data_IF_212442762220
#
_entry.id   IF_212442762220
#
_cell.length_a   1.000
_cell.length_b   1.000
_cell.length_c   1.000
_cell.angle_alpha   90.00
_cell.angle_beta   90.00
_cell.angle_gamma   90.00
#
_symmetry.space_group_name_H-M   'P 1'
#
loop_
_entity.id
_entity.type
_entity.pdbx_description
1 polymer ?
#
# COMPACT_ATOMS: atom_id res chain seq x y z
N UNK A 1 -49.17 59.06 8.35
CA UNK A 1 -48.46 58.22 7.82
C UNK A 1 -46.93 57.67 7.08
N UNK A 2 -46.52 59.04 6.23
CA UNK A 2 -45.67 58.49 6.24
C UNK A 2 -44.22 58.48 6.93
N UNK A 3 -44.08 59.27 8.02
CA UNK A 3 -43.14 59.24 9.07
C UNK A 3 -42.96 57.84 10.16
N UNK A 4 -43.99 56.55 9.46
CA UNK A 4 -44.12 55.50 10.41
C UNK A 4 -43.80 54.51 9.15
N UNK A 5 -43.80 54.55 8.34
CA UNK A 5 -43.10 53.75 6.91
C UNK A 5 -41.53 54.16 6.83
N UNK A 6 -41.34 55.11 6.59
CA UNK A 6 -39.94 55.42 7.01
C UNK A 6 -39.18 54.76 8.09
N UNK A 7 -39.60 55.01 9.05
CA UNK A 7 -38.95 54.37 10.74
C UNK A 7 -39.28 52.33 10.38
N UNK A 8 -39.98 52.10 9.77
CA UNK A 8 -40.21 50.61 9.69
C UNK A 8 -38.91 50.42 8.91
N UNK A 9 -38.79 51.19 7.58
CA UNK A 9 -38.29 50.74 6.47
C UNK A 9 -36.57 51.09 7.02
N UNK A 10 -36.58 51.79 7.80
CA UNK A 10 -35.31 51.90 8.62
C UNK A 10 -34.59 50.86 9.43
N UNK A 11 -35.55 50.20 10.32
CA UNK A 11 -35.45 49.45 11.12
C UNK A 11 -35.25 47.62 10.57
N UNK A 12 -35.49 47.57 9.41
CA UNK A 12 -35.60 46.11 8.40
C UNK A 12 -34.35 46.14 7.97
N UNK A 13 -33.90 47.92 7.69
CA UNK A 13 -32.09 47.46 6.83
C UNK A 13 -31.63 47.50 8.42
N UNK A 14 -32.09 48.15 9.56
CA UNK A 14 -30.49 47.96 10.24
C UNK A 14 -30.65 46.31 10.89
N UNK A 15 -31.39 45.92 10.71
CA UNK A 15 -31.50 44.32 11.24
C UNK A 15 -31.09 43.57 10.46
N UNK A 16 -31.60 43.66 8.40
CA UNK A 16 -30.49 43.12 7.18
C UNK A 16 -29.12 43.18 7.86
N UNK A 17 -28.45 44.79 7.90
CA UNK A 17 -27.35 44.69 8.12
C UNK A 17 -26.33 43.92 9.33
N UNK A 18 -26.87 43.57 10.54
CA UNK A 18 -26.41 43.32 11.22
C UNK A 18 -26.39 42.02 11.48
N UNK A 19 -27.42 41.25 10.49
CA UNK A 19 -27.68 39.88 10.17
C UNK A 19 -26.42 39.55 8.95
N UNK A 20 -26.24 40.10 8.22
CA UNK A 20 -25.10 40.00 7.25
C UNK A 20 -23.30 40.33 8.15
N UNK A 21 -23.55 41.12 9.30
CA UNK A 21 -22.13 41.30 9.65
C UNK A 21 -21.79 40.04 10.59
N UNK A 22 -23.33 39.79 11.42
CA UNK A 22 -23.20 38.39 12.15
C UNK A 22 -22.38 37.09 11.03
N UNK A 23 -23.14 37.02 9.89
CA UNK A 23 -22.62 35.79 9.04
C UNK A 23 -21.10 36.33 8.90
N UNK A 24 -21.05 37.05 8.44
CA UNK A 24 -19.59 37.18 7.97
C UNK A 24 -18.87 37.39 9.00
N UNK A 25 -19.24 37.60 10.65
CA UNK A 25 -18.07 37.22 11.63
C UNK A 25 -18.27 35.62 12.23
N UNK A 26 -18.98 34.79 11.76
CA UNK A 26 -19.31 33.32 12.15
C UNK A 26 -17.96 32.90 10.86
N UNK A 27 -19.04 33.28 9.45
CA UNK A 27 -18.11 32.68 8.62
C UNK A 27 -15.95 32.85 8.44
N UNK A 28 -15.91 33.93 9.13
CA UNK A 28 -14.50 34.63 9.61
C UNK A 28 -13.89 33.62 10.70
N UNK A 29 -14.52 33.42 11.54
CA UNK A 29 -14.12 32.33 12.74
C UNK A 29 -14.31 31.01 12.70
N UNK A 30 -15.14 30.70 11.94
CA UNK A 30 -15.31 29.13 11.12
C UNK A 30 -13.88 28.99 10.64
N UNK A 31 -13.60 29.93 9.86
CA UNK A 31 -12.41 29.53 8.54
C UNK A 31 -11.12 29.63 9.63
N UNK A 32 -11.08 30.13 10.36
CA UNK A 32 -9.35 30.67 11.42
C UNK A 32 -9.58 29.48 12.31
N UNK A 33 -10.77 29.06 12.68
CA UNK A 33 -10.86 27.45 13.68
C UNK A 33 -10.36 25.95 12.51
N UNK A 34 -10.94 26.41 11.08
CA UNK A 34 -10.65 25.66 10.45
C UNK A 34 -8.84 25.27 9.64
N UNK A 35 -8.23 26.06 9.80
CA UNK A 35 -6.93 26.53 9.43
C UNK A 35 -6.23 26.17 10.75
N UNK A 36 -6.30 26.59 12.35
CA UNK A 36 -5.73 25.70 12.94
C UNK A 36 -6.00 24.55 13.59
N UNK A 37 -6.70 23.66 13.00
CA UNK A 37 -7.29 22.35 13.26
C UNK A 37 -6.37 21.56 11.56
N UNK A 38 -6.33 22.67 10.75
CA UNK A 38 -5.27 21.97 9.89
C UNK A 38 -3.60 22.20 10.26
N UNK A 39 -3.40 22.86 11.02
CA UNK A 39 -2.08 23.44 12.00
C UNK A 39 -1.64 22.42 12.67
N UNK A 40 -2.56 22.01 13.26
CA UNK A 40 -2.38 20.73 14.61
C UNK A 40 -2.49 20.02 14.39
N UNK A 41 -2.99 19.23 12.98
CA UNK A 41 -3.30 17.96 12.26
C UNK A 41 -1.97 17.77 11.45
N UNK A 42 -1.28 18.35 11.02
CA UNK A 42 -0.14 18.31 10.18
C UNK A 42 1.22 18.50 11.16
N UNK A 43 0.90 19.17 12.86
CA UNK A 43 2.45 19.31 13.07
C UNK A 43 2.92 18.11 13.21
N UNK A 44 4.54 18.40 13.43
CA UNK A 44 5.17 16.96 13.15
C UNK A 44 5.22 16.12 12.24
N UNK A 45 4.53 16.40 10.99
CA UNK A 45 4.84 15.80 9.75
C UNK A 45 5.89 16.54 8.57
N UNK A 46 6.18 15.56 8.22
CA UNK A 46 8.33 15.86 7.16
C UNK A 46 7.46 17.25 6.24
N UNK A 47 6.03 17.00 5.63
CA UNK A 47 6.13 18.13 4.43
C UNK A 47 4.90 18.84 4.51
N UNK A 48 5.31 19.78 6.13
CA UNK A 48 4.11 20.61 6.67
C UNK A 48 3.25 21.34 5.67
N UNK A 49 3.79 22.12 4.95
CA UNK A 49 2.90 23.02 3.80
C UNK A 49 2.03 22.18 3.24
N UNK A 50 2.60 21.02 2.51
CA UNK A 50 1.96 20.15 1.82
C UNK A 50 0.15 19.29 2.64
N UNK A 51 0.69 19.48 3.71
CA UNK A 51 -0.40 19.01 4.75
C UNK A 51 -1.34 19.75 5.04
N UNK A 52 -0.94 21.15 5.54
CA UNK A 52 -1.91 21.68 5.52
C UNK A 52 -2.81 22.82 4.74
N UNK A 53 -2.09 22.86 3.54
CA UNK A 53 -2.63 23.16 1.97
C UNK A 53 -3.39 22.70 1.89
N UNK A 54 -3.34 20.79 1.83
CA UNK A 54 -4.36 20.08 1.48
C UNK A 54 -5.36 19.81 2.45
N UNK A 55 -5.20 19.35 3.90
CA UNK A 55 -6.19 19.61 5.23
C UNK A 55 -7.06 20.52 5.09
N UNK A 56 -6.98 21.49 4.82
CA UNK A 56 -7.48 23.34 5.08
C UNK A 56 -8.49 23.10 3.84
N UNK A 57 -8.56 22.04 3.05
CA UNK A 57 -9.28 22.06 1.93
C UNK A 57 -10.63 20.98 2.22
N UNK A 58 -10.96 20.28 3.23
CA UNK A 58 -11.43 19.01 3.42
C UNK A 58 -13.02 19.79 4.47
N UNK A 59 -14.01 19.46 3.45
CA UNK A 59 -14.96 20.11 4.36
C UNK A 59 -15.27 19.38 5.95
N UNK A 60 -16.33 20.52 7.05
CA UNK A 60 -16.28 19.82 7.55
C UNK A 60 -15.18 19.59 8.83
N UNK A 61 -13.87 20.02 8.52
CA UNK A 61 -12.46 20.14 9.35
C UNK A 61 -12.41 20.13 10.74
N UNK A 62 -13.54 21.37 11.19
CA UNK A 62 -13.27 21.42 12.40
C UNK A 62 -13.78 20.55 13.21
N UNK A 63 -14.64 19.59 12.43
CA UNK A 63 -15.72 18.39 13.27
C UNK A 63 -15.16 17.19 13.01
N UNK A 64 -14.01 16.91 12.92
CA UNK A 64 -12.98 15.66 12.10
C UNK A 64 -12.27 15.27 13.30
N UNK A 65 -12.27 13.96 14.31
CA UNK A 65 -11.44 13.86 14.74
C UNK A 65 -9.91 13.47 13.93
N UNK A 66 -9.05 13.11 14.50
CA UNK A 66 -7.43 13.28 13.57
C UNK A 66 -7.62 11.59 13.10
N UNK A 67 -7.78 10.74 13.50
CA UNK A 67 -8.38 8.91 12.93
C UNK A 67 -9.55 9.97 11.38
N UNK A 68 -10.21 10.62 11.54
CA UNK A 68 -11.05 10.83 10.46
C UNK A 68 -10.24 11.98 9.60
N UNK A 69 -9.79 12.65 9.69
CA UNK A 69 -8.21 13.55 9.02
C UNK A 69 -7.64 12.93 8.40
N UNK A 70 -7.05 11.77 8.98
CA UNK A 70 -6.51 10.93 8.16
C UNK A 70 -6.72 9.97 7.26
N UNK A 71 -7.92 9.69 7.53
CA UNK A 71 -9.19 9.02 6.52
C UNK A 71 -9.34 10.12 5.20
N UNK A 72 -9.93 11.30 5.54
CA UNK A 72 -9.82 12.24 4.29
C UNK A 72 -8.66 12.41 3.52
N UNK A 73 -7.54 12.86 4.22
CA UNK A 73 -6.00 12.75 3.14
C UNK A 73 -5.92 11.60 2.72
N UNK A 74 -5.95 9.93 3.28
CA UNK A 74 -5.99 9.06 2.17
C UNK A 74 -6.68 9.24 1.48
N UNK A 75 -8.07 9.27 1.74
CA UNK A 75 -9.18 9.30 0.14
C UNK A 75 -8.72 10.34 -0.86
N UNK A 76 -7.99 11.30 -0.30
CA UNK A 76 -7.78 12.51 -1.54
C UNK A 76 -6.56 12.08 -2.02
N UNK A 77 -5.70 10.83 -1.45
CA UNK A 77 -4.20 10.64 -1.83
C UNK A 77 -4.61 9.30 -2.74
N UNK A 78 -5.63 8.66 -2.47
CA UNK A 78 -6.55 7.44 -3.58
C UNK A 78 -6.57 8.43 -4.91
N UNK A 79 -7.49 8.97 -4.65
CA UNK A 79 -7.62 9.94 -6.13
C UNK A 79 -6.33 10.45 -6.60
N UNK A 80 -5.56 11.12 -5.94
CA UNK A 80 -4.09 11.41 -7.03
C UNK A 80 -3.30 9.97 -7.60
N UNK A 81 -3.30 9.06 -7.01
CA UNK A 81 -3.10 7.41 -7.26
C UNK A 81 -3.58 6.92 -8.40
N UNK A 82 -5.03 7.30 -8.60
CA UNK A 82 -6.12 6.68 -9.69
C UNK A 82 -5.79 7.54 -10.55
N UNK A 83 -5.58 8.70 -10.50
CA UNK A 83 -5.11 9.75 -11.90
C UNK A 83 -3.91 9.62 -12.46
N UNK A 84 -2.72 9.19 -11.42
CA UNK A 84 -1.42 8.41 -11.52
C UNK A 84 -1.53 7.11 -12.62
N UNK A 85 -2.26 6.77 -12.05
CA UNK A 85 -2.64 4.95 -12.90
C UNK A 85 -3.54 5.08 -14.04
N UNK A 86 -4.41 6.16 -14.39
CA UNK A 86 -4.66 6.60 -15.36
C UNK A 86 -3.79 7.37 -16.58
N UNK A 87 -3.06 7.78 -15.79
CA UNK A 87 -2.04 8.87 -16.88
C UNK A 87 -1.09 7.78 -17.00
N UNK A 88 -0.52 6.76 -16.51
CA UNK A 88 0.47 5.57 -16.98
C UNK A 88 0.07 4.62 -18.20
N UNK A 89 -1.61 4.35 -17.91
CA UNK A 89 -2.39 4.09 -19.20
C UNK A 89 -2.53 4.80 -20.37
N UNK A 90 -2.81 6.33 -20.09
CA UNK A 90 -2.82 7.22 -21.26
C UNK A 90 -1.50 7.24 -21.79
N UNK A 91 -0.33 7.57 -21.02
CA UNK A 91 1.22 7.47 -21.68
C UNK A 91 1.43 6.06 -22.41
N UNK A 92 0.97 5.15 -22.10
CA UNK A 92 1.30 3.85 -22.54
C UNK A 92 0.68 3.66 -23.97
N UNK A 93 -0.51 3.78 -24.09
CA UNK A 93 -1.25 4.14 -24.83
C UNK A 93 -0.66 5.22 -26.40
N UNK A 94 -0.46 6.48 -26.10
CA UNK A 94 -0.77 7.85 -26.88
C UNK A 94 0.35 7.87 -27.17
N UNK A 95 2.27 7.15 -26.16
CA UNK A 95 3.19 7.86 -26.85
C UNK A 95 3.89 6.96 -28.07
N UNK A 96 3.77 7.21 -28.96
CA UNK A 96 4.60 6.72 -30.10
C UNK A 96 5.74 5.63 -30.01
N UNK A 97 6.49 6.40 -29.65
CA UNK A 97 7.96 5.96 -29.46
C UNK A 97 8.54 5.48 -27.97
N UNK A 98 7.86 4.78 -27.13
CA UNK A 98 8.19 3.77 -26.03
C UNK A 98 8.91 2.73 -26.27
N UNK A 99 10.39 2.96 -26.01
CA UNK A 99 10.78 1.29 -25.64
C UNK A 99 10.08 0.65 -25.42
N UNK A 100 10.58 -0.89 -25.85
CA UNK A 100 9.82 -1.86 -24.38
C UNK A 100 10.42 -2.06 -23.20
N UNK A 101 11.47 -1.18 -22.56
CA UNK A 101 11.92 -1.14 -21.10
C UNK A 101 10.52 0.05 -20.84
N UNK A 102 10.31 0.93 -21.41
CA UNK A 102 9.27 2.38 -20.95
C UNK A 102 7.95 1.81 -20.89
N UNK A 103 7.55 1.02 -21.75
CA UNK A 103 6.27 0.43 -22.09
C UNK A 103 6.42 -0.53 -20.65
N UNK A 104 7.29 -1.58 -20.03
CA UNK A 104 7.23 -2.70 -19.11
C UNK A 104 7.34 -1.76 -17.78
N UNK A 105 7.69 -0.20 -17.65
CA UNK A 105 7.75 0.35 -16.44
C UNK A 105 6.38 0.96 -16.23
N UNK A 106 5.87 1.52 -17.59
CA UNK A 106 4.30 1.85 -17.01
C UNK A 106 3.43 0.44 -16.51
N UNK A 107 3.74 0.01 -17.00
CA UNK A 107 2.83 -1.31 -16.70
C UNK A 107 3.14 -1.92 -15.52
N UNK A 108 3.96 -1.60 -14.60
CA UNK A 108 4.81 -1.82 -13.45
C UNK A 108 3.89 -0.97 -12.52
N UNK A 109 4.25 0.37 -13.42
CA UNK A 109 3.43 1.60 -12.10
C UNK A 109 2.24 1.41 -12.46
N UNK A 110 1.48 0.70 -13.10
CA UNK A 110 0.22 0.86 -13.34
C UNK A 110 -0.29 -0.26 -12.02
N UNK A 111 0.46 -1.46 -11.78
CA UNK A 111 0.27 -2.49 -11.19
C UNK A 111 0.54 -2.25 -9.78
N UNK A 112 1.40 -1.72 -9.85
CA UNK A 112 2.17 -0.77 -8.07
C UNK A 112 1.07 0.61 -7.65
N UNK A 113 0.45 1.12 -8.47
CA UNK A 113 -0.43 1.81 -8.23
C UNK A 113 -2.13 1.55 -7.68
N UNK A 114 -2.29 0.35 -8.35
CA UNK A 114 -3.24 -0.56 -7.84
C UNK A 114 -3.32 -1.49 -6.56
N UNK A 115 -1.77 -1.97 -6.45
CA UNK A 115 -1.49 -2.23 -5.03
C UNK A 115 -1.04 -0.98 -3.77
N UNK A 116 -0.62 0.26 -4.03
CA UNK A 116 -1.02 1.45 -3.38
C UNK A 116 -2.20 1.61 -3.28
N UNK A 117 -3.04 2.16 -3.60
CA UNK A 117 -4.55 2.08 -3.92
C UNK A 117 -5.55 0.86 -2.63
N UNK A 118 -4.67 -0.10 -2.78
CA UNK A 118 -5.74 -1.63 -1.77
C UNK A 118 -4.86 -1.06 -0.57
N UNK A 119 -3.90 -0.67 -0.22
CA UNK A 119 -3.13 -0.15 1.27
C UNK A 119 -3.23 0.92 2.00
N UNK A 120 -3.63 2.00 1.04
CA UNK A 120 -4.44 3.18 1.27
C UNK A 120 -6.10 2.73 1.56
N UNK A 121 -6.70 1.65 1.01
CA UNK A 121 -7.96 1.61 1.20
C UNK A 121 -8.31 0.94 2.42
N UNK A 122 -7.32 -0.28 2.44
CA UNK A 122 -7.42 -0.82 4.16
C UNK A 122 -6.95 -0.36 4.97
N UNK A 123 -5.74 0.45 5.00
CA UNK A 123 -5.64 1.46 6.03
C UNK A 123 -7.14 2.69 6.57
N UNK A 124 -7.57 3.25 5.69
CA UNK A 124 -8.76 3.56 5.79
C UNK A 124 -9.70 2.67 6.34
N UNK A 125 -10.34 1.61 6.07
CA UNK A 125 -10.93 0.69 6.29
C UNK A 125 -10.54 0.60 7.85
N UNK A 126 -8.69 0.21 8.67
CA UNK A 126 -8.54 -0.14 9.62
C UNK A 126 -8.95 1.21 10.55
N UNK A 127 -8.92 2.44 10.67
CA UNK A 127 -9.00 3.52 10.96
C UNK A 127 -10.39 3.75 11.38
N UNK A 128 -11.26 3.75 10.26
CA UNK A 128 -13.05 3.72 10.54
C UNK A 128 -13.67 2.85 11.86
N UNK A 129 -13.03 2.19 12.59
CA UNK A 129 -13.43 1.14 13.37
C UNK A 129 -13.68 1.88 14.70
N UNK A 130 -13.89 2.07 15.29
CA UNK A 130 -14.48 2.64 16.58
C UNK A 130 -13.75 2.12 17.93
N UNK A 131 -12.69 1.14 17.66
CA UNK A 131 -11.59 0.96 18.85
C UNK A 131 -10.41 0.18 17.40
N UNK A 132 -8.81 0.81 17.77
CA UNK A 132 -8.04 0.00 16.62
C UNK A 132 -7.42 -0.48 17.60
N UNK A 133 -7.45 -2.20 17.87
CA UNK A 133 -6.27 -3.09 18.68
C UNK A 133 -4.85 -2.18 18.00
N UNK A 134 -3.75 -2.45 18.55
CA UNK A 134 -2.52 -2.23 18.74
C UNK A 134 -2.13 -3.02 17.38
N UNK A 135 -2.53 -3.88 17.01
CA UNK A 135 -2.37 -4.95 16.15
C UNK A 135 -2.86 -4.03 14.52
N UNK A 136 -3.73 -3.37 14.66
CA UNK A 136 -3.97 -2.65 13.24
C UNK A 136 -3.51 -1.59 13.02
N UNK A 137 -2.76 -0.90 14.15
CA UNK A 137 -2.04 0.38 13.78
C UNK A 137 -1.04 0.07 13.14
N UNK A 138 0.17 -1.39 13.86
CA UNK A 138 0.97 -1.60 13.06
C UNK A 138 1.33 -2.22 11.55
N UNK A 139 -0.19 -2.54 11.37
CA UNK A 139 -0.37 -2.96 9.95
C UNK A 139 -0.87 -1.96 9.17
N UNK A 140 -1.64 -0.84 9.68
CA UNK A 140 -1.75 0.65 8.85
C UNK A 140 0.30 1.33 8.53
N UNK A 141 0.62 1.12 9.65
CA UNK A 141 1.98 1.68 9.40
C UNK A 141 2.84 0.79 8.40
N UNK A 142 2.67 -0.25 8.19
CA UNK A 142 3.13 -0.95 7.37
C UNK A 142 2.72 -0.51 6.10
N UNK A 143 1.22 -0.83 5.99
CA UNK A 143 0.77 -0.76 4.56
C UNK A 143 1.09 0.95 4.12
N UNK A 144 1.08 2.26 4.98
CA UNK A 144 1.88 3.33 4.73
C UNK A 144 2.73 2.91 4.25
N UNK A 145 3.90 2.63 5.00
CA UNK A 145 4.83 2.35 4.17
C UNK A 145 5.01 1.36 2.91
N UNK A 146 4.54 0.58 2.83
CA UNK A 146 4.35 -0.39 1.69
C UNK A 146 4.11 0.34 0.32
N UNK A 147 2.76 1.67 0.53
CA UNK A 147 2.39 2.41 -0.75
C UNK A 147 3.34 2.99 -1.06
N UNK A 148 4.33 3.93 0.34
CA UNK A 148 5.57 4.47 -0.19
C UNK A 148 6.67 3.96 -1.48
N UNK A 149 6.54 2.58 -0.84
CA UNK A 149 7.33 1.81 -1.73
C UNK A 149 7.25 1.73 -3.01
N UNK A 150 5.70 1.53 -3.32
CA UNK A 150 5.18 1.21 -4.14
C UNK A 150 5.61 2.20 -5.48
N UNK A 151 5.65 3.42 -4.59
CA UNK A 151 5.64 4.50 -5.26
C UNK A 151 7.16 5.13 -6.13
N UNK A 152 7.71 4.59 -4.90
CA UNK A 152 9.50 4.51 -5.72
C UNK A 152 9.59 3.69 -6.16
N UNK A 153 9.27 2.38 -6.63
CA UNK A 153 9.57 1.18 -7.28
C UNK A 153 8.81 1.46 -8.38
N UNK A 154 7.75 2.54 -8.59
CA UNK A 154 7.61 2.55 -10.12
C UNK A 154 8.59 3.49 -10.56
N UNK A 155 8.71 4.57 -9.47
CA UNK A 155 10.09 5.50 -10.74
C UNK A 155 11.19 5.06 -10.66
N UNK A 156 11.69 4.03 -10.16
CA UNK A 156 12.53 3.36 -10.26
C UNK A 156 12.60 2.15 -11.78
N UNK A 157 11.73 2.15 -11.98
CA UNK A 157 11.48 1.22 -13.17
C UNK A 157 12.00 1.87 -14.30
N UNK A 158 11.99 3.29 -14.32
CA UNK A 158 12.73 4.07 -15.19
C UNK A 158 14.02 4.28 -15.30
N UNK A 159 14.73 3.96 -14.35
CA UNK A 159 16.10 4.14 -13.84
C UNK A 159 17.22 3.33 -15.39
N UNK A 160 17.06 2.60 -16.02
CA UNK A 160 17.52 2.27 -17.53
C UNK A 160 17.38 2.52 -18.40
N UNK A 161 16.08 3.59 -18.56
CA UNK A 161 15.52 3.92 -19.62
C UNK A 161 16.86 5.63 -20.47
N UNK A 162 17.12 4.88 -20.90
CA UNK A 162 18.53 5.89 -21.06
C UNK A 162 17.95 7.40 -22.35
N UNK A 163 18.11 8.47 -22.19
CA UNK A 163 17.35 9.26 -23.37
C UNK A 163 15.93 9.76 -22.98
N UNK A 164 15.26 8.63 -21.77
CA UNK A 164 14.26 8.78 -22.07
C UNK A 164 13.38 10.07 -20.86
N UNK A 165 12.23 10.56 -21.28
CA UNK A 165 11.96 11.72 -20.07
C UNK A 165 10.68 11.76 -19.87
N UNK A 166 10.42 10.30 -19.90
CA UNK A 166 8.57 10.05 -19.46
C UNK A 166 8.96 10.25 -17.67
N UNK A 167 9.53 9.80 -17.20
CA UNK A 167 9.93 9.58 -15.36
C UNK A 167 9.83 11.38 -15.45
N UNK A 168 10.93 11.94 -15.41
CA UNK A 168 10.93 13.31 -14.94
C UNK A 168 9.61 14.32 -15.94
N UNK A 169 9.23 14.01 -16.43
CA UNK A 169 8.33 14.83 -17.50
C UNK A 169 6.99 14.39 -17.03
N UNK A 170 6.50 13.46 -16.67
CA UNK A 170 5.31 12.77 -16.53
C UNK A 170 4.64 12.52 -15.18
N UNK A 171 6.08 11.65 -14.39
CA UNK A 171 5.63 10.91 -13.44
C UNK A 171 6.43 11.38 -11.81
N UNK A 172 7.66 12.47 -11.95
CA UNK A 172 8.23 12.28 -10.84
C UNK A 172 8.00 13.12 -9.68
N UNK A 173 7.21 14.55 -10.30
CA UNK A 173 7.03 15.15 -9.69
C UNK A 173 5.26 15.11 -8.73
N UNK A 174 4.65 14.53 -9.95
CA UNK A 174 3.46 13.51 -9.07
C UNK A 174 3.11 12.49 -8.13
N UNK A 175 4.80 11.65 -8.55
CA UNK A 175 4.27 10.61 -7.36
C UNK A 175 5.25 11.08 -5.84
N UNK A 176 6.42 12.04 -5.73
CA UNK A 176 6.64 12.61 -4.87
C UNK A 176 5.52 13.43 -4.36
N UNK A 177 5.04 14.17 -4.85
CA UNK A 177 3.54 14.87 -4.40
C UNK A 177 2.71 13.36 -3.23
N UNK A 178 2.44 12.61 -4.03
CA UNK A 178 1.73 11.43 -3.21
C UNK A 178 2.60 10.89 -2.08
N UNK A 179 3.49 10.64 -2.21
CA UNK A 179 4.51 10.08 -1.58
C UNK A 179 4.31 10.85 -0.59
N UNK A 180 4.52 11.97 -0.62
CA UNK A 180 4.51 13.26 0.24
C UNK A 180 3.29 13.50 1.17
N UNK A 181 2.01 12.88 0.47
CA UNK A 181 1.12 13.10 1.06
C UNK A 181 0.79 11.44 2.31
N UNK A 182 1.13 10.36 1.66
CA UNK A 182 1.28 9.35 2.52
C UNK A 182 2.28 9.46 3.47
N UNK A 183 3.42 10.28 3.55
CA UNK A 183 4.54 10.61 4.52
C UNK A 183 3.59 11.07 5.43
N UNK A 184 3.11 12.37 5.44
CA UNK A 184 2.16 13.00 6.43
C UNK A 184 1.03 12.30 7.12
N UNK A 185 0.41 11.46 6.25
CA UNK A 185 -0.28 10.44 6.94
C UNK A 185 0.00 9.38 8.05
N UNK A 186 1.08 9.29 7.51
CA UNK A 186 2.29 8.39 8.41
C UNK A 186 2.42 8.67 9.49
N UNK A 187 3.56 10.14 9.45
CA UNK A 187 3.41 11.37 10.72
C UNK A 187 1.72 11.77 11.60
N UNK A 188 0.73 11.87 11.24
CA UNK A 188 -0.16 12.01 11.41
C UNK A 188 -0.52 10.89 12.63
N UNK A 189 -0.69 9.33 11.78
CA UNK A 189 -1.30 8.23 12.74
C UNK A 189 -0.65 8.07 13.54
N UNK A 190 0.83 8.55 13.87
CA UNK A 190 1.72 7.92 15.11
C UNK A 190 0.74 8.94 16.11
N UNK A 191 0.45 9.76 15.98
CA UNK A 191 -0.48 10.78 17.13
C UNK A 191 -1.56 10.24 17.21
N UNK A 192 -2.12 9.18 17.26
CA UNK A 192 -3.09 8.81 17.19
C UNK A 192 -3.70 8.17 18.45
N UNK A 193 -4.37 8.60 19.91
CA UNK A 193 -4.48 7.76 21.23
C UNK A 193 -4.70 6.39 21.19
N UNK A 194 -4.09 5.52 21.95
CA UNK A 194 -3.86 4.12 21.85
C UNK A 194 -3.18 3.35 21.45
N UNK A 195 -1.97 4.12 20.91
CA UNK A 195 -0.93 3.32 20.21
C UNK A 195 0.17 3.24 21.17
N UNK A 196 0.28 1.48 22.36
CA UNK A 196 1.30 1.81 23.19
C UNK A 196 2.51 2.66 22.54
N UNK A 197 3.42 3.65 23.29
CA UNK A 197 4.86 3.92 22.98
C UNK A 197 5.93 2.58 22.79
N UNK A 198 6.28 2.61 21.57
CA UNK A 198 7.25 1.73 20.86
C UNK A 198 7.99 1.34 22.61
N UNK A 199 7.90 0.23 22.82
CA UNK A 199 9.02 -0.11 23.64
C UNK A 199 10.44 0.18 22.93
N UNK A 200 10.94 0.35 23.87
CA UNK A 200 12.72 0.79 23.69
C UNK A 200 13.44 -0.41 23.11
N UNK A 201 12.64 -1.57 22.65
CA UNK A 201 13.15 -2.68 21.78
C UNK A 201 13.10 -2.21 20.47
N UNK A 202 14.26 -2.22 19.67
CA UNK A 202 14.23 -2.42 18.48
C UNK A 202 12.24 -2.86 17.64
N UNK A 203 11.89 -2.19 16.96
CA UNK A 203 10.58 -2.62 16.16
C UNK A 203 10.64 -3.38 15.20
N UNK A 204 12.13 -4.19 14.78
CA UNK A 204 12.31 -4.80 14.15
C UNK A 204 14.07 -5.04 14.67
N UNK A 205 14.11 -6.02 15.61
CA UNK A 205 15.35 -7.24 15.71
C UNK A 205 15.14 -7.97 14.17
N UNK A 206 16.28 -8.11 13.35
CA UNK A 206 15.76 -8.86 12.06
C UNK A 206 15.08 -10.36 12.15
N UNK A 207 14.96 -10.69 13.00
CA UNK A 207 13.75 -12.27 12.89
C UNK A 207 12.98 -11.82 13.56
N UNK A 208 12.35 -10.90 14.52
CA UNK A 208 11.75 -10.28 15.70
C UNK A 208 12.32 -11.40 16.71
N UNK A 209 11.45 -11.66 18.11
CA UNK A 209 11.60 -12.26 19.37
C UNK A 209 11.72 -14.04 18.37
N UNK A 210 12.72 -14.43 19.15
CA UNK A 210 12.93 -16.09 19.12
C UNK A 210 12.34 -16.41 19.72
N UNK A 211 11.70 -17.81 19.72
CA UNK A 211 11.25 -18.94 20.36
C UNK A 211 12.08 -20.29 20.20
N UNK A 212 12.93 -20.99 20.76
CA UNK A 212 13.72 -21.73 19.55
C UNK A 212 14.38 -21.34 18.79
N UNK A 213 14.31 -21.78 17.71
CA UNK A 213 14.71 -21.83 16.40
C UNK A 213 13.64 -20.93 15.34
N UNK A 214 12.59 -20.70 15.74
CA UNK A 214 12.00 -19.65 14.84
C UNK A 214 11.07 -18.64 15.73
N UNK A 215 11.10 -17.62 14.77
CA UNK A 215 10.52 -16.69 14.94
C UNK A 215 8.75 -16.58 15.95
N UNK A 216 8.99 -15.86 16.89
CA UNK A 216 7.04 -15.94 17.80
C UNK A 216 6.18 -15.94 17.17
N UNK A 217 6.34 -15.17 15.84
CA UNK A 217 4.83 -14.39 14.96
C UNK A 217 4.90 -15.97 13.86
N UNK A 218 5.18 -16.60 13.88
CA UNK A 218 4.83 -18.57 13.29
C UNK A 218 4.16 -18.76 14.54
N UNK A 219 3.02 -19.96 14.12
CA UNK A 219 2.32 -20.37 14.73
C UNK A 219 2.81 -21.90 14.99
N UNK A 220 2.44 -22.13 16.27
CA UNK A 220 2.82 -23.39 16.94
C UNK A 220 2.49 -24.91 15.47
N UNK A 221 1.78 -24.29 14.94
CA UNK A 221 1.06 -25.14 14.13
C UNK A 221 1.84 -25.50 12.74
N UNK A 222 2.00 -23.89 12.32
CA UNK A 222 3.16 -23.91 11.07
C UNK A 222 4.32 -24.12 11.12
N UNK A 223 4.99 -24.24 12.75
CA UNK A 223 6.40 -24.33 13.15
C UNK A 223 6.23 -26.27 13.02
N UNK A 224 5.19 -26.59 13.37
CA UNK A 224 5.34 -28.28 13.83
C UNK A 224 5.27 -28.58 12.03
N UNK A 225 4.76 -27.95 11.11
CA UNK A 225 4.58 -28.32 9.93
C UNK A 225 5.85 -28.27 8.89
N UNK A 226 6.75 -26.70 9.14
CA UNK A 226 7.53 -26.98 8.82
C UNK A 226 9.22 -27.49 9.65
N UNK A 227 9.13 -28.47 10.51
CA UNK A 227 9.59 -29.40 10.93
C UNK A 227 9.46 -30.96 10.83
N UNK A 228 7.92 -31.16 10.16
CA UNK A 228 7.76 -32.15 9.73
C UNK A 228 8.48 -33.05 8.42
N UNK A 229 8.87 -33.90 8.41
CA UNK A 229 9.24 -33.93 7.04
C UNK A 229 8.29 -34.58 5.92
N UNK A 230 9.18 -34.27 5.23
CA UNK A 230 8.28 -34.60 3.71
C UNK A 230 6.97 -35.31 3.83
N UNK A 231 7.98 -36.69 4.12
CA UNK A 231 6.55 -37.92 4.31
C UNK A 231 5.44 -37.98 5.58
N UNK A 232 5.83 -37.46 6.22
CA UNK A 232 4.49 -37.01 7.13
C UNK A 232 3.69 -35.33 6.75
N UNK A 233 3.95 -34.92 5.54
CA UNK A 233 3.50 -33.98 5.71
C UNK A 233 2.23 -33.81 4.57
N UNK A 234 1.10 -33.66 4.63
CA UNK A 234 -0.39 -33.54 3.65
C UNK A 234 0.21 -32.07 2.92
N UNK A 235 0.44 -32.79 1.23
CA UNK A 235 0.56 -32.12 0.56
C UNK A 235 -1.04 -31.76 -0.03
N UNK A 236 -1.47 -30.39 -0.60
CA UNK A 236 -2.27 -30.39 -1.36
C UNK A 236 -2.31 -30.50 -3.36
N UNK A 237 -1.04 -30.36 -3.56
CA UNK A 237 -0.81 -30.57 -4.56
C UNK A 237 0.88 -30.74 -4.95
N UNK A 238 1.31 -31.26 -5.95
CA UNK A 238 2.50 -31.87 -5.72
C UNK A 238 3.42 -31.29 -7.20
N UNK A 239 4.16 -30.64 -7.54
CA UNK A 239 4.82 -30.01 -8.65
C UNK A 239 5.73 -31.20 -8.99
N UNK A 240 6.07 -31.70 -10.39
CA UNK A 240 7.19 -32.65 -10.75
C UNK A 240 7.35 -32.66 -12.37
N UNK A 241 8.86 -32.63 -12.43
CA UNK A 241 8.98 -32.43 -13.85
C UNK A 241 8.85 -33.71 -14.54
N UNK A 242 9.19 -34.70 -14.06
CA UNK A 242 9.11 -35.79 -14.42
C UNK A 242 8.01 -36.39 -14.75
N UNK A 243 6.56 -35.90 -14.53
CA UNK A 243 5.41 -36.04 -14.86
C UNK A 243 4.57 -36.91 -13.40
N UNK A 244 5.45 -37.07 -12.14
CA UNK A 244 4.77 -38.11 -11.12
C UNK A 244 3.93 -37.34 -10.39
N UNK A 245 3.93 -35.84 -10.31
CA UNK A 245 2.68 -34.88 -9.94
C UNK A 245 1.66 -34.47 -10.29
N UNK A 246 1.17 -33.66 -9.80
CA UNK A 246 0.02 -33.00 -10.41
C UNK A 246 0.24 -31.68 -11.61
N UNK A 247 1.26 -31.51 -11.26
CA UNK A 247 1.69 -30.16 -12.45
C UNK A 247 2.73 -30.41 -12.97
N UNK A 248 3.31 -29.74 -13.92
CA UNK A 248 5.22 -30.11 -14.52
C UNK A 248 5.25 -28.77 -13.69
N UNK A 249 4.69 -27.27 -13.66
CA UNK A 249 5.28 -26.30 -13.81
C UNK A 249 4.38 -25.61 -12.37
N UNK A 250 5.41 -24.74 -11.80
CA UNK A 250 4.92 -23.87 -10.49
C UNK A 250 4.04 -23.13 -10.87
N UNK A 251 4.12 -22.23 -11.82
CA UNK A 251 2.88 -21.70 -11.75
C UNK A 251 1.96 -22.03 -12.34
N UNK A 252 1.28 -23.16 -13.09
CA UNK A 252 0.01 -23.99 -12.95
C UNK A 252 -0.36 -24.73 -11.52
N UNK A 253 0.37 -25.09 -10.84
CA UNK A 253 -0.23 -25.27 -9.68
C UNK A 253 -0.52 -24.25 -8.34
N UNK A 254 0.04 -22.96 -8.42
CA UNK A 254 -0.28 -21.75 -8.46
C UNK A 254 -1.66 -20.99 -9.19
N UNK A 255 -1.81 -21.43 -10.25
CA UNK A 255 -3.18 -21.23 -10.98
C UNK A 255 -4.43 -22.09 -10.33
N UNK A 256 -4.04 -23.44 -9.87
CA UNK A 256 -4.55 -24.17 -9.50
C UNK A 256 -4.93 -24.00 -8.30
N UNK A 257 -4.35 -23.32 -6.98
CA UNK A 257 -4.59 -23.20 -6.04
C UNK A 257 -5.59 -22.06 -5.58
N UNK A 258 -6.33 -22.32 -4.71
CA UNK A 258 -8.05 -21.80 -4.47
C UNK A 258 -7.24 -19.79 -4.02
N UNK A 259 -8.30 -19.21 -4.50
CA UNK A 259 -8.04 -17.90 -3.92
C UNK A 259 -8.65 -17.63 -2.57
N UNK A 260 -8.34 -16.89 -2.30
CA UNK A 260 -8.96 -16.52 -0.74
C UNK A 260 -9.03 -17.33 0.10
N UNK A 261 -8.35 -18.67 -0.20
CA UNK A 261 -7.96 -19.35 0.84
C UNK A 261 -8.09 -19.25 2.63
N UNK A 262 -9.26 -19.71 3.39
CA UNK A 262 -8.70 -19.67 4.85
C UNK A 262 -7.78 -20.64 5.49
N UNK A 263 -7.18 -21.29 4.68
CA UNK A 263 -6.91 -22.58 5.63
C UNK A 263 -5.73 -22.89 4.30
N UNK A 264 -4.58 -23.37 5.00
CA UNK A 264 -3.44 -23.49 4.47
C UNK A 264 -3.12 -24.41 3.44
N UNK A 265 -2.63 -24.28 2.26
CA UNK A 265 -2.57 -24.99 0.86
C UNK A 265 -1.29 -24.72 0.68
N UNK A 266 -0.81 -26.04 0.86
CA UNK A 266 0.68 -26.51 0.97
C UNK A 266 0.97 -27.13 -0.65
N UNK A 267 1.75 -26.39 -1.59
CA UNK A 267 2.03 -27.09 -2.49
C UNK A 267 3.87 -27.92 -2.44
N UNK A 268 4.11 -28.65 -3.10
CA UNK A 268 5.30 -29.28 -2.52
C UNK A 268 5.57 -29.52 -4.14
N UNK A 269 7.28 -29.44 -4.02
CA UNK A 269 7.74 -28.77 -5.51
C UNK A 269 9.03 -29.74 -5.31
N UNK A 270 9.01 -31.25 -6.33
CA UNK A 270 9.70 -32.04 -5.79
C UNK A 270 11.46 -31.45 -6.74
N UNK A 271 12.15 -32.40 -6.02
CA UNK A 271 13.63 -31.94 -6.54
C UNK A 271 13.64 -31.77 -8.28
N UNK A 272 14.50 -30.87 -8.72
CA UNK A 272 14.51 -30.38 -10.16
C UNK A 272 15.12 -29.22 -10.16
N UNK A 273 15.10 -28.94 -11.44
CA UNK A 273 15.27 -27.11 -11.93
C UNK A 273 14.44 -26.87 -12.63
N UNK A 274 13.90 -25.79 -12.06
CA UNK A 274 12.40 -25.04 -12.52
C UNK A 274 12.97 -23.51 -13.33
N UNK A 275 12.92 -23.72 -14.21
CA UNK A 275 12.95 -22.44 -15.58
C UNK A 275 11.81 -21.75 -15.24
N UNK A 276 11.41 -21.04 -14.26
CA UNK A 276 10.34 -20.12 -14.46
C UNK A 276 10.32 -18.96 -13.46
N UNK A 277 9.61 -17.72 -14.13
CA UNK A 277 9.09 -16.55 -13.56
C UNK A 277 8.06 -16.92 -12.33
N UNK A 278 8.64 -16.98 -11.26
CA UNK A 278 7.10 -17.60 -10.38
C UNK A 278 6.00 -16.42 -9.33
N UNK A 279 4.93 -16.28 -10.28
CA UNK A 279 4.65 -15.11 -9.79
C UNK A 279 3.51 -15.38 -8.66
N UNK A 280 3.17 -14.72 -7.26
CA UNK A 280 2.17 -15.54 -6.29
C UNK A 280 1.20 -14.06 -6.44
N UNK A 281 0.34 -14.17 -7.08
CA UNK A 281 -0.77 -13.29 -6.63
C UNK A 281 -1.40 -12.89 -5.66
N UNK A 282 -1.74 -11.66 -5.83
CA UNK A 282 -2.51 -11.50 -4.29
C UNK A 282 -3.49 -12.19 -3.71
N UNK A 283 -4.34 -12.26 -4.39
CA UNK A 283 -5.39 -13.67 -4.01
C UNK A 283 -5.52 -14.59 -3.81
N UNK A 284 -4.17 -15.07 -3.65
CA UNK A 284 -3.43 -16.49 -3.51
C UNK A 284 -3.06 -16.29 -2.06
N UNK A 285 -4.37 -16.06 -0.72
CA UNK A 285 -3.78 -15.84 0.17
C UNK A 285 -3.86 -17.71 1.05
N UNK A 286 -3.04 -17.71 2.34
CA UNK A 286 -2.59 -19.15 2.97
C UNK A 286 -1.80 -19.77 1.83
N UNK A 287 -1.38 -19.59 1.25
CA UNK A 287 -0.03 -20.23 0.64
C UNK A 287 0.90 -20.87 0.95
N UNK A 288 1.71 -22.49 0.49
CA UNK A 288 3.24 -22.27 1.20
C UNK A 288 3.63 -23.59 0.38
N UNK A 289 5.27 -23.15 0.18
CA UNK A 289 6.02 -23.66 -1.16
C UNK A 289 6.44 -24.69 -0.17
N UNK A 290 6.67 -26.23 -0.54
CA UNK A 290 7.96 -26.81 0.09
C UNK A 290 8.39 -27.37 -0.99
N UNK A 291 10.30 -27.00 -0.58
CA UNK A 291 10.62 -28.04 -1.71
C UNK A 291 11.76 -29.42 -1.19
N UNK A 292 12.07 -30.05 -1.89
CA UNK A 292 12.56 -31.36 -1.44
C UNK A 292 13.61 -31.13 -0.39
N UNK A 293 14.46 -29.79 -0.94
CA UNK A 293 15.87 -29.46 0.42
C UNK A 293 16.67 -28.43 -0.51
N UNK A 294 17.57 -27.31 0.52
CA UNK A 294 18.39 -26.71 -0.47
C UNK A 294 19.61 -27.64 -1.55
N UNK A 295 19.41 -26.71 -2.69
CA UNK A 295 20.20 -27.03 -3.81
C UNK A 295 19.26 -28.59 -4.48
N UNK A 296 18.32 -28.90 -4.06
CA UNK A 296 17.34 -29.97 -4.46
C UNK A 296 16.75 -29.05 -5.55
N UNK A 297 15.88 -28.68 -5.05
CA UNK A 297 15.00 -27.67 -5.70
C UNK A 297 15.35 -26.67 -5.69
N UNK A 298 15.34 -26.10 -7.10
CA UNK A 298 16.22 -24.63 -7.35
C UNK A 298 15.18 -24.26 -8.44
N UNK A 299 14.50 -22.89 -8.40
CA UNK A 299 13.79 -21.99 -9.46
C UNK A 299 15.12 -21.22 -9.98
N UNK A 300 15.24 -20.92 -11.23
CA UNK A 300 15.93 -20.04 -11.99
C UNK A 300 15.17 -19.43 -12.87
N UNK A 301 15.68 -18.49 -13.55
CA UNK A 301 14.86 -17.36 -14.33
C UNK A 301 15.99 -16.75 -15.01
N UNK A 302 16.02 -15.96 -16.10
CA UNK A 302 16.46 -15.37 -17.33
C UNK A 302 16.03 -13.63 -17.36
N UNK A 303 15.04 -13.02 -16.20
CA UNK A 303 14.65 -11.46 -17.00
C UNK A 303 15.55 -10.90 -16.00
N UNK A 304 16.61 -9.90 -17.10
CA UNK A 304 17.19 -9.38 -15.83
C UNK A 304 17.22 -7.82 -17.24
N UNK A 305 17.43 -6.55 -16.61
CA UNK A 305 17.52 -5.15 -17.05
C UNK A 305 18.40 -5.17 -18.59
N UNK A 306 19.58 -5.84 -18.42
CA UNK A 306 20.48 -5.70 -19.68
C UNK A 306 19.35 -6.07 -21.25
N UNK A 307 18.68 -7.51 -20.65
CA UNK A 307 17.55 -7.60 -21.87
C UNK A 307 16.28 -7.00 -21.81
N UNK A 308 16.38 -5.87 -21.15
CA UNK A 308 15.49 -4.86 -21.54
C UNK A 308 14.08 -5.23 -19.86
N UNK A 309 14.08 -5.72 -19.51
CA UNK A 309 13.13 -5.97 -18.21
C UNK A 309 13.42 -4.95 -16.91
N UNK A 310 12.70 -4.88 -16.49
CA UNK A 310 12.57 -3.81 -15.22
C UNK A 310 13.19 -4.33 -14.31
N UNK A 311 13.98 -3.97 -13.10
CA UNK A 311 14.32 -4.74 -11.39
C UNK A 311 12.89 -5.37 -10.82
N UNK A 312 12.04 -5.01 -11.17
CA UNK A 312 10.64 -5.09 -10.29
C UNK A 312 10.15 -6.58 -10.82
N UNK A 313 10.17 -6.88 -12.27
CA UNK A 313 9.68 -7.66 -13.10
C UNK A 313 10.82 -8.89 -13.20
N UNK A 314 12.46 -8.63 -12.82
CA UNK A 314 13.67 -9.29 -12.87
C UNK A 314 13.57 -10.56 -11.68
N UNK A 315 12.12 -10.39 -10.50
CA UNK A 315 12.53 -11.44 -9.76
C UNK A 315 12.24 -13.07 -10.25
N UNK A 316 12.98 -13.93 -9.74
CA UNK A 316 12.62 -15.33 -10.36
C UNK A 316 11.30 -15.86 -9.46
N UNK A 317 11.12 -15.32 -8.02
CA UNK A 317 10.08 -15.54 -7.51
C UNK A 317 9.68 -14.62 -6.90
N UNK A 318 8.75 -14.11 -7.09
CA UNK A 318 7.81 -12.63 -6.42
C UNK A 318 6.95 -12.91 -6.15
N UNK A 319 6.25 -12.13 -4.90
CA UNK A 319 5.17 -11.91 -4.32
C UNK A 319 4.17 -10.53 -4.52
N UNK A 320 3.81 -10.08 -5.47
CA UNK A 320 4.00 -8.35 -6.02
C UNK A 320 2.72 -8.08 -4.79
N UNK A 321 2.34 -8.34 -3.66
CA UNK A 321 1.45 -7.63 -3.00
C UNK A 321 1.63 -8.01 -1.43
N UNK A 322 1.83 -6.42 -0.35
CA UNK A 322 2.03 -6.20 1.00
C UNK A 322 1.46 -6.78 1.76
N UNK A 323 -0.26 -7.09 1.04
CA UNK A 323 -1.00 -7.56 2.10
C UNK A 323 -0.58 -9.04 2.67
N UNK A 324 0.40 -10.04 1.89
CA UNK A 324 0.91 -11.30 2.71
C UNK A 324 1.45 -10.39 4.22
N UNK A 325 0.85 -10.68 5.11
CA UNK A 325 1.02 -10.78 6.65
C UNK A 325 1.75 -11.85 6.99
N UNK A 326 2.77 -11.55 7.51
CA UNK A 326 4.03 -12.44 8.17
C UNK A 326 3.25 -14.11 8.43
N UNK A 327 2.12 -14.00 8.21
CA UNK A 327 1.47 -15.49 8.68
C UNK A 327 0.22 -15.88 7.24
N UNK A 328 0.86 -15.26 6.59
CA UNK A 328 -0.11 -15.53 4.89
C UNK A 328 0.49 -16.21 3.37
N UNK A 329 1.80 -16.08 3.65
CA UNK A 329 2.69 -16.78 2.52
C UNK A 329 3.98 -17.39 3.05
N UNK A 330 4.03 -18.28 2.56
CA UNK A 330 5.42 -19.35 3.25
C UNK A 330 6.57 -20.17 2.42
N UNK A 331 7.64 -19.72 1.90
CA UNK A 331 8.13 -20.26 0.91
C UNK A 331 9.53 -20.53 1.34
N UNK A 332 9.60 -22.22 1.52
CA UNK A 332 10.71 -22.97 1.35
C UNK A 332 11.28 -23.40 0.68
N UNK A 333 11.92 -22.63 -0.36
CA UNK A 333 12.17 -23.28 -1.79
C UNK A 333 13.35 -21.83 -2.13
N UNK A 334 14.55 -22.95 -2.59
CA UNK A 334 15.55 -22.05 -2.78
C UNK A 334 16.05 -21.41 -4.30
N UNK A 335 15.50 -20.10 -4.74
CA UNK A 335 15.74 -19.13 -5.61
C UNK A 335 17.23 -18.86 -5.80
N UNK A 336 17.66 -19.21 -7.25
CA UNK A 336 19.40 -18.86 -6.84
C UNK A 336 19.30 -17.75 -8.62
#
# INVERSE_FOLDING_TARGET
MYNLTRRRTALLLSLFLVNIIITKATASDEKEAHIQVAESACEGTFYRDLCVSTVSTFPDLASKSLPQTICSLLNHTVGEVTSSSYNCTGLRKGLRNLSTMEKRALDDCIALFDDTRTELATTISDLNQTTIPSRRHHDSQTLLSAAMTNLYTCLDGFAYCKGSHVRERYLQDKLFQISNHVSNSLAMLKKVPGVKKPSKSEVFPEYGKMKGHFPTWITNKDRKLLQASVNQTKFNLVVAQDGTGNFKTIADALAAAPNSSTTRFVIHIKAGAYFENVEVIKKKTNLMLVGDGIGKTVVKASRNVVDGWTTFQSATFGAFSFLLSSSSFYCHVFST
#
